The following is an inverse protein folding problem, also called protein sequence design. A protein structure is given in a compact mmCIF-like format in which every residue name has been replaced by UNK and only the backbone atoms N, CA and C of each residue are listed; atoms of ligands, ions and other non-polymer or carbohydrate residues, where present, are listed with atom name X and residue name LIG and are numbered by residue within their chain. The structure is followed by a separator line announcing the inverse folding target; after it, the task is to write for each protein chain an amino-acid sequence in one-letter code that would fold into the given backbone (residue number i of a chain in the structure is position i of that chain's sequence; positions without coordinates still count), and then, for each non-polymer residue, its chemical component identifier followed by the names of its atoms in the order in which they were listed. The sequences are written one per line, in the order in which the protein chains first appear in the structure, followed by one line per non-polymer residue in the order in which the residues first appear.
data_IF_581576960708
#
_entry.id   IF_581576960708
#
_cell.length_a   1.000
_cell.length_b   1.000
_cell.length_c   1.000
_cell.angle_alpha   90.00
_cell.angle_beta   90.00
_cell.angle_gamma   90.00
#
_symmetry.space_group_name_H-M   'P 1'
#
loop_
_entity.id
_entity.type
_entity.pdbx_description
1 polymer ?
#
# COMPACT_ATOMS: atom_id res chain seq x y z
N UNK A 1 5.53 8.82 2.30
CA UNK A 1 5.27 7.15 2.59
C UNK A 1 4.18 7.35 1.65
N UNK A 2 4.63 6.01 0.84
CA UNK A 2 3.51 5.74 -0.43
C UNK A 2 1.99 4.98 0.38
N UNK A 3 1.46 4.08 -0.80
CA UNK A 3 0.75 3.03 -0.63
C UNK A 3 0.73 2.69 0.80
N UNK A 4 -0.61 2.81 1.74
CA UNK A 4 -0.28 1.93 2.84
C UNK A 4 -1.70 0.81 3.32
N UNK A 5 -1.06 -0.08 3.54
CA UNK A 5 -2.41 -1.26 3.56
C UNK A 5 -3.54 -0.86 5.17
N UNK A 6 -3.25 -0.02 5.85
CA UNK A 6 -3.74 0.57 6.91
C UNK A 6 -5.19 0.60 6.59
N UNK A 7 -6.54 -0.03 7.18
CA UNK A 7 -7.67 0.51 7.41
C UNK A 7 -7.92 1.59 8.03
N UNK A 8 -7.64 2.55 8.23
CA UNK A 8 -7.76 3.37 9.22
C UNK A 8 -8.39 4.82 8.36
N UNK A 9 -7.83 4.63 7.10
CA UNK A 9 -8.41 6.22 6.48
C UNK A 9 -9.97 5.59 5.66
N UNK A 10 -10.26 4.08 6.08
CA UNK A 10 -12.05 4.05 5.45
C UNK A 10 -12.77 3.92 6.52
N UNK A 11 -14.20 4.02 6.22
CA UNK A 11 -15.13 4.16 7.39
C UNK A 11 -15.12 2.75 8.43
N UNK A 12 -15.78 3.27 9.43
CA UNK A 12 -16.44 1.60 10.27
C UNK A 12 -17.27 1.46 9.48
N UNK A 13 -18.13 -0.49 9.81
CA UNK A 13 -19.13 -0.76 9.37
C UNK A 13 -20.27 0.12 10.19
N UNK A 14 -20.27 0.70 11.17
CA UNK A 14 -21.29 1.95 11.24
C UNK A 14 -21.44 3.55 10.48
N UNK A 15 -20.73 3.26 9.37
CA UNK A 15 -20.30 4.72 8.75
C UNK A 15 -19.64 5.92 9.56
N UNK A 16 -19.09 5.73 10.69
CA UNK A 16 -18.56 6.51 11.36
C UNK A 16 -17.00 6.47 10.66
N UNK A 17 -16.74 7.94 11.08
CA UNK A 17 -15.21 7.90 10.58
C UNK A 17 -14.13 7.70 11.86
N UNK A 18 -13.05 6.85 11.34
CA UNK A 18 -12.33 6.13 12.22
C UNK A 18 -10.94 7.19 12.24
N UNK A 19 -10.30 7.75 13.61
CA UNK A 19 -9.28 8.68 13.89
C UNK A 19 -7.98 7.72 13.57
N UNK A 20 -7.24 8.89 13.25
CA UNK A 20 -6.04 8.58 12.99
C UNK A 20 -5.01 8.33 13.74
N UNK A 21 -4.58 6.91 14.83
CA UNK A 21 -4.12 6.82 15.84
C UNK A 21 -2.64 7.38 15.86
N UNK A 22 -2.12 6.83 14.21
CA UNK A 22 -0.74 7.15 14.48
C UNK A 22 -0.47 7.52 12.79
N UNK A 23 1.06 8.15 12.89
CA UNK A 23 1.64 8.28 11.06
C UNK A 23 1.42 6.73 10.69
N UNK A 24 1.58 6.96 9.12
CA UNK A 24 1.77 5.31 8.09
C UNK A 24 3.11 4.82 8.85
N UNK A 25 3.25 3.35 9.04
CA UNK A 25 4.90 2.36 9.59
C UNK A 25 5.18 2.40 8.37
N UNK A 26 6.53 2.11 8.17
CA UNK A 26 7.21 1.25 7.53
C UNK A 26 6.72 0.03 7.22
N UNK A 27 6.31 -0.96 7.65
CA UNK A 27 5.46 -2.46 7.63
C UNK A 27 4.28 -2.52 6.66
N UNK A 28 3.40 -1.30 6.99
CA UNK A 28 2.36 -1.23 6.27
C UNK A 28 2.01 -0.40 4.96
N UNK A 29 3.60 -0.05 4.65
CA UNK A 29 3.79 0.18 2.86
C UNK A 29 3.27 -0.73 2.12
N UNK A 30 2.74 -0.69 1.54
CA UNK A 30 2.70 -1.53 0.16
C UNK A 30 3.79 -0.67 -1.49
N UNK A 31 3.72 -1.87 -2.70
CA UNK A 31 4.06 -1.02 -3.39
C UNK A 31 3.20 -1.34 -4.52
N UNK A 32 3.33 0.14 -5.79
CA UNK A 32 2.95 0.13 -6.93
C UNK A 32 2.53 -1.29 -7.77
N UNK A 33 1.76 -1.68 -8.25
CA UNK A 33 1.71 -2.92 -9.33
C UNK A 33 2.74 -2.69 -10.50
N UNK A 34 3.25 -3.90 -10.77
CA UNK A 34 4.48 -3.58 -11.66
C UNK A 34 3.96 -3.82 -13.48
N UNK A 35 2.29 -3.44 -13.86
CA UNK A 35 2.11 -3.14 -14.97
C UNK A 35 3.00 -4.07 -16.11
N UNK A 36 3.46 -4.67 -15.87
CA UNK A 36 4.47 -6.01 -17.23
C UNK A 36 3.73 -5.51 -18.40
N UNK A 37 4.21 -5.04 -19.86
CA UNK A 37 3.56 -5.48 -21.27
C UNK A 37 4.17 -6.95 -21.70
N UNK A 38 3.23 -7.18 -22.59
CA UNK A 38 3.33 -8.23 -23.47
C UNK A 38 4.90 -7.48 -24.47
N UNK A 39 5.86 -7.31 -24.11
CA UNK A 39 7.09 -6.98 -25.00
C UNK A 39 8.59 -8.12 -24.59
N UNK A 40 9.61 -7.78 -25.01
CA UNK A 40 10.70 -8.10 -24.39
C UNK A 40 11.05 -8.53 -23.15
N UNK A 41 11.67 -9.03 -22.67
CA UNK A 41 11.65 -9.99 -21.21
C UNK A 41 12.66 -8.41 -20.42
N UNK A 42 12.20 -8.01 -19.29
CA UNK A 42 12.52 -7.11 -18.33
C UNK A 42 12.28 -7.77 -16.53
N UNK A 43 13.45 -7.86 -16.25
CA UNK A 43 13.22 -8.49 -14.85
C UNK A 43 14.11 -7.30 -14.01
N UNK A 44 13.35 -6.60 -12.81
CA UNK A 44 13.66 -5.71 -11.95
C UNK A 44 13.95 -6.16 -10.14
N UNK A 45 14.73 -6.47 -9.93
CA UNK A 45 14.85 -7.28 -8.47
C UNK A 45 15.14 -5.93 -7.49
N UNK A 46 13.90 -6.30 -6.58
CA UNK A 46 13.62 -5.93 -5.59
C UNK A 46 13.87 -6.32 -4.15
N UNK A 47 14.79 -5.98 -2.91
CA UNK A 47 14.38 -5.99 -1.88
C UNK A 47 13.14 -5.98 -0.65
N UNK A 48 13.07 -6.80 -0.89
CA UNK A 48 11.42 -6.75 0.55
C UNK A 48 11.89 -7.00 1.78
N UNK A 49 11.00 -6.84 2.75
CA UNK A 49 11.37 -6.02 4.04
C UNK A 49 10.87 -6.71 4.58
#
# INVERSE_FOLDING_TARGET
MGTGRDSYHKMRATGDKQAAIRKKRKNELGRTAANIKISASRIHFVRNR
#
